data_IF_219580255972
#
_entry.id   IF_219580255972
#
_cell.length_a   1.000
_cell.length_b   1.000
_cell.length_c   1.000
_cell.angle_alpha   90.00
_cell.angle_beta   90.00
_cell.angle_gamma   90.00
#
_symmetry.space_group_name_H-M   'P 1'
#
loop_
_entity.id
_entity.type
_entity.pdbx_description
1 polymer ?
#
# COMPACT_ATOMS: atom_id res chain seq x y z
N UNK A 1 -1.48 -0.25 -17.66
CA UNK A 1 -0.19 0.57 -17.35
C UNK A 1 -0.66 1.98 -18.69
N UNK A 2 -0.39 3.12 -18.18
CA UNK A 2 -0.85 4.52 -19.23
C UNK A 2 0.69 5.09 -19.18
N UNK A 3 1.65 5.02 -20.21
CA UNK A 3 2.38 5.60 -20.75
C UNK A 3 3.01 6.79 -20.96
N UNK A 4 1.48 7.69 -21.11
CA UNK A 4 1.17 9.05 -21.79
C UNK A 4 1.70 9.81 -19.90
N UNK A 5 0.52 9.33 -18.89
CA UNK A 5 0.80 9.31 -17.77
C UNK A 5 2.24 9.24 -17.14
N UNK A 6 2.94 8.10 -17.10
CA UNK A 6 3.97 7.87 -16.59
C UNK A 6 5.01 9.00 -17.23
N UNK A 7 5.40 9.55 -18.51
CA UNK A 7 5.73 10.59 -18.95
C UNK A 7 5.71 11.66 -18.37
N UNK A 8 4.40 11.72 -18.21
CA UNK A 8 4.37 13.12 -17.33
C UNK A 8 4.56 13.25 -16.11
N UNK A 9 3.97 12.47 -15.41
CA UNK A 9 4.89 12.61 -14.05
C UNK A 9 6.05 12.49 -13.94
N UNK A 10 7.16 11.92 -14.60
CA UNK A 10 8.50 12.14 -14.77
C UNK A 10 8.68 13.24 -15.31
N UNK A 11 8.34 13.84 -15.94
CA UNK A 11 8.68 15.42 -16.18
C UNK A 11 8.00 16.21 -15.19
N UNK A 12 7.15 16.20 -14.30
CA UNK A 12 6.71 17.08 -13.48
C UNK A 12 7.53 17.06 -11.91
N UNK A 13 8.30 15.85 -11.54
CA UNK A 13 8.91 15.61 -10.97
C UNK A 13 10.10 15.46 -10.85
N UNK A 14 10.83 15.90 -12.05
CA UNK A 14 12.48 16.53 -12.09
C UNK A 14 13.10 15.33 -12.00
N UNK A 15 14.24 14.98 -11.19
CA UNK A 15 14.89 14.14 -10.88
C UNK A 15 14.63 13.29 -9.91
N UNK A 16 13.51 13.13 -9.45
CA UNK A 16 12.64 11.92 -8.33
C UNK A 16 12.21 10.76 -9.67
N UNK A 17 12.71 9.59 -9.61
CA UNK A 17 12.61 8.48 -10.35
C UNK A 17 10.76 7.66 -10.40
N UNK A 18 10.25 7.91 -11.29
CA UNK A 18 9.33 7.66 -11.14
C UNK A 18 9.31 5.95 -11.89
N UNK A 19 8.50 5.41 -11.42
CA UNK A 19 8.99 3.57 -11.22
C UNK A 19 7.38 3.02 -10.92
N UNK A 20 7.36 1.73 -12.18
CA UNK A 20 6.27 0.72 -11.90
C UNK A 20 6.94 -0.13 -10.49
N UNK A 21 5.89 -0.68 -9.68
CA UNK A 21 6.27 -1.40 -8.50
C UNK A 21 6.91 -2.98 -8.97
N UNK A 22 6.72 -3.05 -10.22
CA UNK A 22 7.33 -4.77 -10.74
C UNK A 22 9.08 -4.39 -10.40
N UNK A 23 9.42 -3.39 -10.79
CA UNK A 23 10.94 -3.14 -10.55
C UNK A 23 11.05 -3.66 -8.92
N UNK A 24 10.10 -3.76 -8.14
CA UNK A 24 10.15 -4.39 -6.82
C UNK A 24 9.55 -5.93 -6.82
N UNK A 25 9.68 -6.67 -7.79
CA UNK A 25 8.81 -7.49 -7.57
C UNK A 25 7.41 -7.88 -7.14
N UNK A 26 6.57 -6.94 -7.16
CA UNK A 26 5.67 -6.31 -6.61
C UNK A 26 4.03 -6.12 -8.02
N UNK A 27 3.32 -7.04 -8.63
CA UNK A 27 2.94 -6.43 -10.11
C UNK A 27 1.52 -5.56 -9.17
N UNK A 28 1.93 -4.16 -10.02
CA UNK A 28 0.73 -3.26 -9.52
C UNK A 28 -0.48 -3.71 -9.49
N UNK A 29 -0.52 -4.43 -10.30
CA UNK A 29 -2.26 -4.63 -10.34
C UNK A 29 -2.95 -5.51 -9.44
N UNK A 30 -1.62 -5.73 -8.63
CA UNK A 30 -2.18 -7.26 -6.75
C UNK A 30 -1.66 -6.34 -5.73
N UNK A 31 -0.94 -4.82 -5.97
CA UNK A 31 -0.95 -4.37 -4.50
C UNK A 31 -2.15 -4.15 -3.47
N UNK A 32 -3.42 -3.93 -4.09
CA UNK A 32 -4.24 -3.51 -2.89
C UNK A 32 -4.62 -5.01 -2.19
N UNK A 33 -4.69 -6.34 -3.23
CA UNK A 33 -4.76 -7.63 -2.63
C UNK A 33 -3.79 -7.80 -1.95
N UNK A 34 -2.68 -7.69 -1.81
CA UNK A 34 -1.47 -7.90 -1.45
C UNK A 34 -1.76 -7.59 0.09
N UNK A 35 -2.12 -5.94 0.39
CA UNK A 35 -2.25 -5.17 0.98
C UNK A 35 -3.21 -5.58 1.96
N UNK A 36 -4.50 -6.10 1.64
CA UNK A 36 -5.87 -7.00 2.42
C UNK A 36 -5.04 -8.09 3.14
N UNK A 37 -4.13 -9.07 2.38
CA UNK A 37 -3.03 -10.36 3.02
C UNK A 37 -2.35 -9.75 4.03
N UNK A 38 -1.74 -8.66 3.83
CA UNK A 38 -0.88 -8.09 5.01
C UNK A 38 -1.51 -7.65 6.33
N UNK A 39 -2.69 -6.62 5.72
CA UNK A 39 -3.18 -6.40 6.90
C UNK A 39 -4.25 -7.67 7.88
N UNK A 40 -4.15 -8.93 7.31
CA UNK A 40 -4.90 -9.68 8.00
C UNK A 40 -3.45 -10.59 8.40
N UNK A 41 -2.29 -10.82 8.04
CA UNK A 41 -1.07 -10.69 8.76
C UNK A 41 -1.53 -10.33 10.25
N UNK A 42 -1.26 -8.67 10.06
CA UNK A 42 -1.01 -7.60 11.21
C UNK A 42 -1.79 -7.92 12.13
N UNK A 43 -3.46 -8.44 11.57
CA UNK A 43 -4.47 -8.78 12.91
C UNK A 43 -4.12 -9.98 13.54
N UNK A 44 -3.79 -11.18 13.13
CA UNK A 44 -3.63 -12.86 13.72
C UNK A 44 -2.14 -11.77 14.62
N UNK A 45 -1.16 -11.09 14.19
CA UNK A 45 0.02 -11.09 14.95
C UNK A 45 -0.33 -9.87 15.95
N UNK A 46 -1.61 -9.19 15.90
CA UNK A 46 -1.63 -8.22 17.07
C UNK A 46 -1.60 -6.77 16.48
N UNK A 47 -0.87 -6.65 15.51
CA UNK A 47 0.00 -5.36 15.59
C UNK A 47 -0.82 -4.58 14.56
N UNK A 48 -0.53 -3.44 14.76
CA UNK A 48 -1.53 -1.73 14.02
C UNK A 48 -1.21 -2.26 12.54
N UNK A 49 -1.88 -2.06 12.14
CA UNK A 49 -2.29 -2.31 10.53
C UNK A 49 -2.79 -0.56 10.36
N UNK A 50 -2.66 0.41 10.59
CA UNK A 50 -3.18 2.13 10.42
C UNK A 50 -1.99 3.03 10.81
N UNK A 51 -1.57 3.94 9.87
CA UNK A 51 -0.65 4.83 10.41
C UNK A 51 -1.58 5.98 10.67
N UNK A 52 -1.19 7.01 12.24
CA UNK A 52 -2.42 8.25 12.39
C UNK A 52 -1.93 8.84 11.38
N UNK A 53 -1.06 9.18 11.44
CA UNK A 53 -0.53 10.56 10.49
C UNK A 53 -0.90 10.72 8.84
N UNK A 54 -1.55 9.72 8.80
CA UNK A 54 -2.09 9.19 7.10
C UNK A 54 -3.76 9.03 7.74
N UNK A 55 -4.52 8.72 8.74
CA UNK A 55 -5.67 8.56 8.83
C UNK A 55 -6.51 9.38 9.76
N UNK A 56 -5.69 10.05 10.69
CA UNK A 56 -6.41 11.50 11.79
C UNK A 56 -6.37 10.63 12.91
N UNK A 57 -6.12 8.64 12.59
CA UNK A 57 -6.63 8.10 14.37
C UNK A 57 -5.81 8.28 15.34
N UNK A 58 -6.87 8.92 16.58
CA UNK A 58 -5.75 8.98 17.81
C UNK A 58 -4.57 8.50 18.14
N UNK A 59 -4.62 7.25 18.00
CA UNK A 59 -3.92 6.14 17.98
C UNK A 59 -3.44 4.63 16.95
N UNK A 60 -2.37 4.13 16.97
CA UNK A 60 -2.05 3.26 16.20
C UNK A 60 -2.89 2.08 16.40
N UNK A 61 -3.64 1.12 15.77
CA UNK A 61 -4.70 0.57 16.15
C UNK A 61 -4.84 -1.12 15.27
N UNK A 62 -4.92 -1.61 15.60
CA UNK A 62 -5.07 -3.21 14.90
C UNK A 62 -6.26 -3.61 14.15
N UNK A 63 -6.24 -3.30 12.63
CA UNK A 63 -7.52 -3.20 11.63
C UNK A 63 -8.22 -4.56 11.85
N UNK A 64 -8.97 -4.96 11.06
CA UNK A 64 -10.15 -5.74 10.92
C UNK A 64 -10.74 -6.73 12.04
N UNK A 65 -11.42 -7.87 11.56
CA UNK A 65 -12.15 -8.62 12.64
C UNK A 65 -11.76 -10.51 12.15
N UNK A 66 -11.50 -10.90 13.14
CA UNK A 66 -11.61 -12.63 12.73
C UNK A 66 -12.94 -13.39 12.57
N UNK A 67 -13.48 -13.84 11.69
CA UNK A 67 -14.64 -14.64 11.28
C UNK A 67 -14.14 -16.36 11.50
N UNK A 68 -14.44 -16.91 12.06
CA UNK A 68 -13.80 -18.42 12.51
C UNK A 68 -14.49 -19.05 11.08
N UNK A 69 -13.73 -19.93 10.90
CA UNK A 69 -14.27 -20.95 9.57
C UNK A 69 -15.49 -22.08 10.20
#
# INVERSE_FOLDING_TARGET
RNPALMSALAQLLGQQPVATTALYGLDPRCIEAVTFAWLAKRRLEGRPGNLPTVTGARKPGVLGAIYAA
#
